data_IF_508326402890
#
_entry.id   IF_508326402890
#
_cell.length_a   1.000
_cell.length_b   1.000
_cell.length_c   1.000
_cell.angle_alpha   90.00
_cell.angle_beta   90.00
_cell.angle_gamma   90.00
#
_symmetry.space_group_name_H-M   'P 1'
#
loop_
_entity.id
_entity.type
_entity.pdbx_description
1 polymer ?
#
# COMPACT_ATOMS: atom_id res chain seq x y z
N UNK A 1 -2.21 48.39 -37.40
CA UNK A 1 -3.43 48.91 -38.02
C UNK A 1 -4.07 47.64 -37.89
N UNK A 2 -5.39 48.18 -37.54
CA UNK A 2 -7.10 48.03 -38.10
C UNK A 2 -6.66 47.40 -38.92
N UNK A 3 -7.96 46.15 -39.59
CA UNK A 3 -9.34 46.50 -38.72
C UNK A 3 -10.49 45.07 -38.90
N UNK A 4 -11.48 44.95 -38.42
CA UNK A 4 -12.58 43.81 -38.53
C UNK A 4 -13.22 43.87 -39.09
N UNK A 5 -13.89 42.89 -39.70
CA UNK A 5 -15.23 43.00 -40.37
C UNK A 5 -15.76 41.39 -39.94
N UNK A 6 -17.45 41.50 -39.11
CA UNK A 6 -18.67 41.31 -39.54
C UNK A 6 -18.66 40.53 -40.63
N UNK A 7 -20.26 39.87 -40.75
CA UNK A 7 -21.37 39.63 -39.94
C UNK A 7 -22.27 38.36 -40.53
N UNK A 8 -23.00 38.04 -39.86
CA UNK A 8 -24.62 38.14 -39.96
C UNK A 8 -24.51 36.36 -41.12
N UNK A 9 -25.99 35.96 -40.81
CA UNK A 9 -27.25 35.68 -40.44
C UNK A 9 -27.90 34.29 -41.36
N UNK A 10 -28.95 33.87 -40.41
CA UNK A 10 -30.03 33.15 -39.80
C UNK A 10 -30.05 32.51 -41.55
N UNK A 11 -30.87 31.50 -41.28
CA UNK A 11 -32.25 31.07 -42.03
C UNK A 11 -33.20 29.66 -40.99
N UNK A 12 -34.31 30.13 -41.12
CA UNK A 12 -35.35 29.27 -40.33
C UNK A 12 -36.06 28.17 -41.16
N UNK A 13 -37.52 27.65 -40.47
CA UNK A 13 -38.55 26.67 -41.14
C UNK A 13 -38.13 25.16 -41.88
N UNK A 14 -38.81 24.36 -41.73
CA UNK A 14 -40.86 24.15 -41.13
C UNK A 14 -40.84 22.96 -40.87
N UNK A 15 -41.75 23.28 -39.84
CA UNK A 15 -42.80 21.77 -39.90
C UNK A 15 -43.59 20.89 -40.40
N UNK A 16 -44.00 19.82 -40.46
CA UNK A 16 -44.45 18.80 -40.92
C UNK A 16 -45.35 18.11 -39.92
N UNK A 17 -46.36 18.39 -39.28
CA UNK A 17 -47.16 17.15 -38.84
C UNK A 17 -48.49 16.19 -39.53
N UNK A 18 -48.33 15.25 -39.11
CA UNK A 18 -49.51 14.43 -40.01
C UNK A 18 -50.05 13.61 -38.83
N UNK A 19 -50.93 14.03 -38.34
CA UNK A 19 -52.25 13.50 -37.63
C UNK A 19 -52.25 11.87 -37.47
N UNK A 20 -52.65 11.47 -36.12
CA UNK A 20 -53.87 10.30 -35.70
C UNK A 20 -53.84 8.77 -36.28
N UNK A 21 -54.07 8.37 -35.74
CA UNK A 21 -55.00 7.09 -35.64
C UNK A 21 -55.08 6.86 -34.15
N UNK A 22 -56.45 6.06 -33.41
CA UNK A 22 -57.02 5.67 -32.38
C UNK A 22 -57.10 4.32 -32.09
N UNK A 23 -56.75 4.02 -30.84
CA UNK A 23 -56.81 2.42 -30.22
C UNK A 23 -56.61 2.11 -28.68
N UNK A 24 -57.86 1.68 -28.78
CA UNK A 24 -58.94 1.47 -27.14
C UNK A 24 -58.00 0.45 -26.54
N UNK A 25 -57.08 0.54 -25.21
CA UNK A 25 -57.13 -0.92 -24.83
C UNK A 25 -56.60 -0.74 -23.04
N UNK A 26 -57.62 -0.87 -22.31
CA UNK A 26 -57.86 -0.70 -21.25
C UNK A 26 -57.06 -2.60 -20.53
N UNK A 27 -55.80 -2.45 -19.58
CA UNK A 27 -55.42 -3.01 -19.18
C UNK A 27 -54.49 -2.33 -18.21
N UNK A 28 -55.46 -2.71 -16.41
CA UNK A 28 -55.05 -2.52 -15.15
C UNK A 28 -53.85 -2.84 -15.29
N UNK A 29 -52.49 -2.09 -15.52
CA UNK A 29 -50.88 -2.63 -14.58
C UNK A 29 -50.96 -1.94 -13.38
N UNK A 30 -50.99 -2.68 -11.96
CA UNK A 30 -50.66 -1.99 -10.81
C UNK A 30 -48.78 -1.26 -11.13
N UNK A 31 -49.31 0.06 -10.87
CA UNK A 31 -47.85 0.49 -10.95
C UNK A 31 -47.51 0.55 -9.42
N UNK A 32 -46.29 -0.40 -9.02
CA UNK A 32 -45.66 -0.68 -8.11
C UNK A 32 -44.55 0.18 -8.25
N UNK A 33 -44.65 1.32 -8.85
CA UNK A 33 -43.00 2.01 -8.06
C UNK A 33 -42.98 2.64 -6.79
N UNK A 34 -41.87 1.64 -6.45
CA UNK A 34 -41.54 1.67 -5.36
C UNK A 34 -40.30 2.94 -5.16
N UNK A 35 -41.22 4.05 -4.39
CA UNK A 35 -40.13 5.42 -4.22
C UNK A 35 -38.57 4.92 -4.01
N UNK A 36 -37.50 4.47 -4.94
CA UNK A 36 -36.44 3.98 -3.94
C UNK A 36 -36.15 5.49 -3.12
N UNK A 37 -36.13 5.45 -1.66
CA UNK A 37 -36.03 6.13 -0.70
C UNK A 37 -34.37 6.31 -0.96
N UNK A 38 -34.05 7.63 -1.24
CA UNK A 38 -32.52 8.11 -0.91
C UNK A 38 -32.35 7.77 0.27
N UNK A 39 -30.94 6.30 0.43
CA UNK A 39 -30.63 5.85 1.49
C UNK A 39 -29.96 7.88 2.05
N UNK A 40 -30.03 7.70 3.52
CA UNK A 40 -29.74 8.62 4.03
C UNK A 40 -28.16 9.12 3.89
N UNK A 41 -28.56 10.38 3.60
CA UNK A 41 -26.20 11.07 3.08
C UNK A 41 -25.82 10.34 4.54
N UNK A 42 -24.57 9.60 4.26
CA UNK A 42 -24.32 9.37 5.53
C UNK A 42 -23.61 11.09 6.30
N UNK A 43 -23.40 11.03 7.16
CA UNK A 43 -22.89 12.44 8.18
C UNK A 43 -21.21 12.09 7.77
N UNK A 44 -20.78 12.29 7.17
CA UNK A 44 -19.64 12.43 6.64
C UNK A 44 -18.58 12.50 8.59
N UNK A 45 -17.78 12.07 8.59
CA UNK A 45 -17.14 11.52 10.33
C UNK A 45 -16.29 13.29 10.28
N UNK A 46 -16.54 13.68 11.25
CA UNK A 46 -15.06 14.82 11.70
C UNK A 46 -13.91 14.70 11.25
N UNK A 47 -13.22 15.69 10.73
CA UNK A 47 -12.01 15.72 10.27
C UNK A 47 -11.35 17.29 10.11
N UNK A 48 -10.18 17.31 10.47
CA UNK A 48 -9.39 16.36 10.96
C UNK A 48 -10.00 16.22 12.45
N UNK A 49 -8.96 14.85 13.34
CA UNK A 49 -9.00 14.57 14.53
C UNK A 49 -7.84 14.82 15.26
N UNK A 50 -7.49 15.08 16.15
CA UNK A 50 -5.82 15.62 17.12
C UNK A 50 -5.03 14.68 16.16
N UNK A 51 -3.92 15.08 15.70
CA UNK A 51 -2.76 14.86 14.28
C UNK A 51 -3.11 14.46 13.26
N UNK A 52 -4.02 14.62 12.74
CA UNK A 52 -4.66 14.24 11.27
C UNK A 52 -4.22 15.77 10.73
N UNK A 53 -4.25 15.83 9.50
CA UNK A 53 -3.58 16.67 8.84
C UNK A 53 -4.77 17.06 7.67
N UNK A 54 -4.93 17.72 6.66
CA UNK A 54 -5.90 18.40 5.67
C UNK A 54 -6.12 16.67 4.67
N UNK A 55 -4.58 16.49 4.31
CA UNK A 55 -4.82 15.67 3.29
C UNK A 55 -4.80 14.22 3.66
N UNK A 56 -5.11 13.79 5.14
CA UNK A 56 -5.52 12.69 5.46
C UNK A 56 -7.07 12.64 5.59
N UNK A 57 -7.63 13.30 5.43
CA UNK A 57 -9.23 13.68 5.77
C UNK A 57 -9.81 13.04 4.75
N UNK A 58 -10.00 12.80 3.30
CA UNK A 58 -10.31 12.24 2.47
C UNK A 58 -10.18 10.78 2.82
N UNK A 59 -9.35 9.81 3.41
CA UNK A 59 -8.92 8.33 3.80
C UNK A 59 -9.35 8.23 4.79
N UNK A 60 -9.43 9.24 6.10
CA UNK A 60 -9.80 8.90 7.53
C UNK A 60 -10.69 8.65 7.48
N UNK A 61 -12.00 9.85 6.64
CA UNK A 61 -13.23 9.51 6.63
C UNK A 61 -13.60 7.82 6.28
N UNK A 62 -13.29 7.58 4.97
CA UNK A 62 -13.34 6.63 4.18
C UNK A 62 -13.23 5.18 5.37
N UNK A 63 -11.88 5.81 6.13
CA UNK A 63 -11.58 4.48 7.04
C UNK A 63 -12.68 4.19 7.66
N UNK A 64 -13.06 5.24 8.52
CA UNK A 64 -14.24 5.43 9.42
C UNK A 64 -15.58 4.78 9.28
N UNK A 65 -15.69 4.67 8.11
CA UNK A 65 -17.09 4.24 7.25
C UNK A 65 -17.08 3.34 7.10
N UNK A 66 -15.70 2.39 6.59
CA UNK A 66 -15.65 0.95 6.40
C UNK A 66 -15.13 0.31 8.02
N UNK A 67 -14.77 0.82 8.97
CA UNK A 67 -14.60 0.48 10.33
C UNK A 67 -16.40 0.28 10.96
N UNK A 68 -17.11 1.24 10.78
CA UNK A 68 -18.39 1.40 10.93
C UNK A 68 -18.91 0.24 10.43
N UNK A 69 -19.06 -0.38 9.06
CA UNK A 69 -19.53 -1.30 8.58
C UNK A 69 -19.01 -3.04 9.34
N UNK A 70 -17.65 -2.76 9.81
CA UNK A 70 -17.01 -4.43 10.06
C UNK A 70 -17.88 -4.32 11.52
N UNK A 71 -19.12 -3.77 12.21
CA UNK A 71 -19.72 -4.67 13.57
C UNK A 71 -20.35 -5.53 13.09
N UNK A 72 -20.93 -6.58 13.93
CA UNK A 72 -20.33 -8.17 14.11
C UNK A 72 -21.35 -8.43 13.33
N UNK A 73 -21.79 -8.57 12.64
CA UNK A 73 -22.99 -9.13 12.16
C UNK A 73 -22.86 -10.11 10.68
N UNK A 74 -23.16 -11.15 10.16
CA UNK A 74 -22.70 -11.69 8.97
C UNK A 74 -22.63 -10.99 7.90
N UNK A 75 -21.66 -10.90 6.87
CA UNK A 75 -21.63 -10.40 5.46
C UNK A 75 -21.27 -8.97 5.69
N UNK A 76 -19.81 -9.11 6.75
CA UNK A 76 -19.08 -7.79 6.83
C UNK A 76 -18.19 -7.03 5.73
N UNK A 77 -17.97 -8.25 5.01
CA UNK A 77 -16.98 -8.08 3.99
C UNK A 77 -17.78 -7.36 2.93
N UNK A 78 -18.81 -7.96 2.42
CA UNK A 78 -19.79 -7.54 1.74
C UNK A 78 -20.08 -5.87 1.57
N UNK A 79 -20.44 -5.68 3.01
CA UNK A 79 -20.68 -4.20 3.39
C UNK A 79 -19.82 -3.33 3.24
N UNK A 80 -18.86 -3.91 3.56
CA UNK A 80 -16.90 -2.89 3.30
C UNK A 80 -17.04 -2.94 2.09
N UNK A 81 -16.88 -3.54 0.93
CA UNK A 81 -16.36 -3.66 -0.05
C UNK A 81 -18.09 -2.83 -1.07
N UNK A 82 -19.20 -2.95 -0.61
CA UNK A 82 -20.41 -1.91 -0.93
C UNK A 82 -19.72 -0.47 -0.81
N UNK A 83 -19.49 0.15 0.06
CA UNK A 83 -18.84 1.24 0.79
C UNK A 83 -17.93 1.68 -0.01
N UNK A 84 -16.63 0.85 0.11
CA UNK A 84 -15.41 1.53 -0.82
C UNK A 84 -15.72 1.58 -1.77
N UNK A 85 -16.30 0.89 -2.56
CA UNK A 85 -16.92 1.12 -4.23
C UNK A 85 -17.60 2.20 -4.21
N UNK A 86 -18.43 2.84 -3.85
CA UNK A 86 -19.46 3.98 -3.38
C UNK A 86 -18.65 5.14 -3.30
N UNK A 87 -17.87 4.96 -1.84
CA UNK A 87 -17.13 6.30 -1.53
C UNK A 87 -15.64 6.51 -2.77
N UNK A 88 -14.91 5.51 -3.10
CA UNK A 88 -13.90 5.63 -4.07
C UNK A 88 -13.96 4.54 -4.98
N UNK A 89 -14.50 4.61 -6.06
CA UNK A 89 -14.79 3.22 -7.24
C UNK A 89 -13.68 3.66 -7.48
N UNK A 90 -12.18 4.76 -7.66
CA UNK A 90 -11.12 4.51 -8.15
C UNK A 90 -9.74 3.61 -7.33
N UNK A 91 -10.18 4.05 -6.54
CA UNK A 91 -9.53 3.29 -5.11
C UNK A 91 -9.86 1.78 -4.89
N UNK A 92 -10.92 1.67 -5.25
CA UNK A 92 -11.94 0.07 -5.08
C UNK A 92 -11.40 -0.58 -6.50
N UNK A 93 -11.32 0.25 -7.65
CA UNK A 93 -11.20 -0.59 -9.13
C UNK A 93 -9.06 -0.91 -8.30
N UNK A 94 -8.62 0.22 -8.22
CA UNK A 94 -6.84 0.02 -8.14
C UNK A 94 -7.13 -1.47 -7.58
N UNK A 95 -7.74 -1.64 -6.09
CA UNK A 95 -7.33 -2.91 -5.42
C UNK A 95 -7.38 -4.18 -6.31
N UNK A 96 -8.81 -3.70 -6.56
CA UNK A 96 -9.30 -5.07 -7.37
C UNK A 96 -8.08 -5.30 -8.58
N UNK A 97 -6.81 -4.90 -8.79
CA UNK A 97 -6.43 -5.00 -10.02
C UNK A 97 -5.25 -5.31 -9.90
N UNK A 98 -4.96 -5.60 -8.20
CA UNK A 98 -3.62 -6.04 -7.45
C UNK A 98 -2.59 -7.29 -8.22
N UNK A 99 -3.40 -8.72 -7.98
CA UNK A 99 -3.84 -9.87 -8.45
C UNK A 99 -3.03 -10.07 -10.00
N UNK A 100 -3.34 -8.87 -10.76
CA UNK A 100 -3.15 -9.17 -12.29
C UNK A 100 -1.78 -8.41 -12.34
N UNK A 101 -1.39 -7.59 -11.64
CA UNK A 101 -0.43 -6.76 -12.25
C UNK A 101 1.19 -7.58 -12.38
N UNK A 102 1.90 -7.86 -13.21
CA UNK A 102 3.01 -8.45 -13.30
C UNK A 102 3.20 -9.21 -14.91
N UNK A 103 4.40 -9.67 -14.40
CA UNK A 103 4.41 -11.15 -15.75
C UNK A 103 3.80 -11.99 -15.54
N UNK A 104 3.87 -12.95 -16.60
CA UNK A 104 3.77 -14.29 -16.71
C UNK A 104 4.04 -14.99 -15.90
N UNK A 105 4.98 -15.05 -15.20
CA UNK A 105 6.06 -16.19 -14.55
C UNK A 105 6.05 -15.33 -12.89
N UNK A 106 6.04 -14.57 -12.62
CA UNK A 106 5.85 -14.07 -11.50
C UNK A 106 4.91 -12.54 -11.49
N UNK A 107 4.04 -12.44 -10.88
CA UNK A 107 3.15 -11.31 -10.39
C UNK A 107 4.14 -10.19 -9.30
N UNK A 108 3.09 -9.17 -9.61
CA UNK A 108 3.96 -7.89 -8.51
C UNK A 108 3.56 -8.92 -6.87
N UNK A 109 2.55 -8.80 -6.63
CA UNK A 109 2.04 -9.85 -5.53
C UNK A 109 3.15 -11.07 -4.81
N UNK A 110 3.22 -11.30 -6.16
CA UNK A 110 4.79 -12.27 -5.77
C UNK A 110 5.54 -11.95 -4.30
N UNK A 111 6.29 -10.25 -5.46
CA UNK A 111 7.06 -9.97 -4.89
C UNK A 111 7.23 -9.32 -3.49
N UNK A 112 6.18 -9.42 -2.84
CA UNK A 112 5.55 -8.65 -2.02
C UNK A 112 6.06 -10.41 -0.53
N UNK A 113 6.24 -9.96 0.39
CA UNK A 113 6.67 -10.99 1.77
C UNK A 113 5.19 -10.76 2.81
N UNK A 114 5.09 -11.08 4.20
CA UNK A 114 4.23 -11.68 4.70
C UNK A 114 4.29 -9.99 5.97
N UNK A 115 3.26 -9.77 6.51
CA UNK A 115 3.37 -9.08 7.41
C UNK A 115 2.27 -9.15 8.66
N UNK A 116 2.41 -8.37 9.92
CA UNK A 116 2.12 -8.54 10.68
C UNK A 116 0.88 -7.52 11.13
N UNK A 117 -0.35 -7.67 11.02
CA UNK A 117 -1.13 -6.16 11.25
C UNK A 117 -0.99 -5.49 12.67
N UNK A 118 -0.38 -5.49 13.05
CA UNK A 118 0.16 -4.69 14.51
C UNK A 118 1.84 -3.88 14.38
N UNK A 119 1.68 -2.89 15.13
CA UNK A 119 2.83 -1.86 15.39
C UNK A 119 3.14 -2.38 16.31
N UNK A 120 4.77 -2.30 16.38
CA UNK A 120 5.66 -2.61 17.54
C UNK A 120 5.14 -2.00 18.89
N UNK A 121 4.67 -0.63 18.90
CA UNK A 121 4.50 -0.14 19.92
C UNK A 121 3.17 -0.24 20.37
N UNK A 122 2.06 -1.19 19.91
CA UNK A 122 1.28 -1.51 19.87
C UNK A 122 1.61 -3.35 20.63
N UNK A 123 2.43 -4.30 20.69
CA UNK A 123 2.48 -5.63 21.13
C UNK A 123 2.68 -5.19 22.66
N UNK A 124 2.58 -4.73 23.62
CA UNK A 124 3.08 -4.45 24.84
C UNK A 124 1.46 -3.83 25.55
N UNK A 125 0.91 -3.54 24.95
CA UNK A 125 -0.43 -2.54 25.71
C UNK A 125 -1.32 -4.03 26.13
N UNK A 126 -1.89 -3.77 26.80
CA UNK A 126 -3.26 -4.63 27.38
C UNK A 126 -4.00 -4.69 26.46
N UNK A 127 -4.72 -3.80 25.52
CA UNK A 127 -5.79 -3.64 24.52
C UNK A 127 -4.68 -3.29 23.58
N UNK A 128 -4.45 -4.15 22.52
CA UNK A 128 -3.71 -4.14 21.40
C UNK A 128 -4.47 -3.69 20.18
N UNK A 129 -3.99 -2.46 19.58
CA UNK A 129 -5.35 -2.48 18.63
C UNK A 129 -4.31 -2.34 17.43
N UNK A 130 -5.06 -3.10 16.18
CA UNK A 130 -4.65 -3.66 15.02
C UNK A 130 -3.66 -2.17 14.44
N UNK A 131 -3.33 -2.43 13.31
CA UNK A 131 -2.75 -1.16 12.38
C UNK A 131 -4.25 -1.24 11.43
N UNK A 132 -4.61 -1.63 10.79
CA UNK A 132 -6.18 -1.49 10.13
C UNK A 132 -6.99 -2.41 10.72
N UNK A 133 -8.25 -2.08 10.96
CA UNK A 133 -9.34 -3.24 11.47
C UNK A 133 -9.02 -3.96 10.40
N UNK A 134 -9.11 -5.35 11.03
CA UNK A 134 -9.46 -6.87 10.46
C UNK A 134 -10.23 -7.18 9.53
N UNK A 135 -11.61 -6.93 9.79
CA UNK A 135 -12.35 -6.78 8.41
C UNK A 135 -12.57 -6.16 7.59
N UNK A 136 -12.11 -4.86 7.67
CA UNK A 136 -11.39 -3.78 6.64
C UNK A 136 -10.08 -4.44 5.97
N UNK A 137 -9.13 -4.68 6.32
CA UNK A 137 -8.07 -5.45 5.70
C UNK A 137 -8.54 -6.92 5.11
N UNK A 138 -9.60 -7.97 5.70
CA UNK A 138 -10.03 -9.09 5.14
C UNK A 138 -10.51 -8.38 3.93
N UNK A 139 -11.47 -7.46 3.79
CA UNK A 139 -12.14 -7.21 2.86
C UNK A 139 -11.40 -6.82 1.53
N UNK A 140 -10.01 -5.78 1.86
CA UNK A 140 -8.94 -5.17 1.31
C UNK A 140 -8.27 -6.60 0.39
N UNK A 141 -8.00 -7.77 1.31
CA UNK A 141 -7.62 -8.84 0.55
C UNK A 141 -7.89 -9.62 -0.54
N UNK A 142 -9.63 -9.64 -0.17
CA UNK A 142 -10.51 -10.25 -1.14
C UNK A 142 -10.74 -9.51 -2.03
N UNK A 143 -10.62 -7.95 -2.09
CA UNK A 143 -10.72 -7.77 -3.54
C UNK A 143 -9.56 -7.25 -4.09
N UNK A 144 -8.46 -7.58 -3.51
CA UNK A 144 -7.24 -7.78 -4.49
C UNK A 144 -6.65 -9.13 -4.51
N UNK A 145 -7.93 -9.93 -4.34
CA UNK A 145 -7.83 -11.18 -5.00
C UNK A 145 -6.43 -12.15 -4.03
N UNK A 146 -6.43 -11.22 -2.81
CA UNK A 146 -5.42 -12.14 -2.03
C UNK A 146 -6.09 -12.98 -1.15
N UNK A 147 -5.43 -14.11 -0.73
CA UNK A 147 -5.80 -14.90 0.67
C UNK A 147 -6.23 -14.12 1.57
N UNK A 148 -7.51 -13.90 2.47
CA UNK A 148 -7.55 -13.80 3.51
C UNK A 148 -6.36 -13.97 4.57
N UNK A 149 -6.28 -13.13 5.78
CA UNK A 149 -5.54 -13.31 6.73
C UNK A 149 -5.01 -14.50 7.35
N UNK A 150 -4.36 -15.38 7.49
CA UNK A 150 -4.02 -16.44 8.29
C UNK A 150 -4.00 -16.33 10.00
N UNK A 151 -4.98 -16.64 10.28
CA UNK A 151 -4.36 -16.96 11.74
C UNK A 151 -3.76 -17.95 12.12
N UNK A 152 -2.47 -18.13 12.16
CA UNK A 152 -1.61 -19.22 12.84
C UNK A 152 -1.59 -19.56 14.37
N UNK A 153 -0.72 -20.49 14.81
CA UNK A 153 -0.83 -20.79 15.74
C UNK A 153 0.83 -19.85 16.83
N UNK A 154 1.19 -18.53 16.06
CA UNK A 154 1.96 -17.56 16.76
C UNK A 154 1.64 -16.71 17.83
N UNK A 155 0.69 -16.56 18.41
CA UNK A 155 0.01 -15.77 19.23
C UNK A 155 -1.31 -14.66 18.92
N UNK A 156 -1.80 -14.44 19.86
CA UNK A 156 -3.33 -13.45 19.28
C UNK A 156 -2.32 -12.08 18.59
N UNK A 157 -1.50 -11.90 18.92
CA UNK A 157 -1.07 -10.42 17.93
C UNK A 157 0.10 -11.18 16.55
N UNK A 158 0.43 -12.03 16.80
CA UNK A 158 1.37 -12.97 15.72
C UNK A 158 0.02 -13.57 14.74
N UNK A 159 -0.95 -13.79 15.34
CA UNK A 159 -1.79 -14.80 14.03
C UNK A 159 -2.79 -13.89 13.16
N UNK A 160 -2.90 -12.31 13.15
CA UNK A 160 -3.19 -11.53 11.95
C UNK A 160 -2.04 -11.74 10.95
N UNK A 161 -1.43 -12.03 10.17
CA UNK A 161 -0.49 -12.22 9.26
C UNK A 161 -1.05 -12.05 7.66
N UNK A 162 -1.11 -11.23 7.27
CA UNK A 162 -1.68 -10.85 5.81
C UNK A 162 -0.26 -10.64 4.53
N UNK A 163 -0.86 -10.44 4.16
CA UNK A 163 0.22 -10.12 2.21
C UNK A 163 0.66 -8.52 2.72
N UNK A 164 1.90 -8.38 3.00
CA UNK A 164 2.78 -7.31 3.06
C UNK A 164 2.42 -6.07 2.11
N UNK A 165 2.09 -5.96 0.87
CA UNK A 165 2.23 -5.50 -0.06
C UNK A 165 1.09 -4.94 -0.12
N UNK A 166 0.09 -5.54 0.20
CA UNK A 166 -1.83 -5.13 0.38
C UNK A 166 -1.46 -4.48 1.45
N UNK A 167 -1.35 -4.50 2.51
CA UNK A 167 -1.07 -4.19 4.11
C UNK A 167 -0.69 -2.62 4.17
N UNK A 168 0.60 -2.93 3.47
CA UNK A 168 1.53 -1.72 3.44
C UNK A 168 1.23 -0.44 2.63
N UNK A 169 0.44 -1.06 1.35
CA UNK A 169 -0.09 0.25 0.45
C UNK A 169 -1.36 0.67 1.18
N UNK A 170 -2.45 -0.31 0.33
CA UNK A 170 -3.95 0.08 0.88
C UNK A 170 -4.55 -0.34 1.99
N UNK A 171 -4.02 -1.61 3.06
CA UNK A 171 -4.36 -1.30 4.08
C UNK A 171 -3.67 -0.22 5.20
N UNK A 172 -2.36 0.92 5.16
CA UNK A 172 -2.02 1.68 5.24
C UNK A 172 -2.77 3.12 5.41
N UNK A 173 -3.29 3.08 4.08
CA UNK A 173 -4.39 4.32 3.41
C UNK A 173 -5.19 4.57 4.41
N UNK A 174 -6.08 2.71 4.75
CA UNK A 174 -7.32 3.29 5.59
C UNK A 174 -6.67 2.65 7.20
N UNK A 175 -5.41 3.01 7.56
CA UNK A 175 -5.41 3.06 8.70
C UNK A 175 -5.60 4.08 9.87
N UNK A 176 -6.02 3.76 11.34
CA UNK A 176 -6.48 4.95 11.68
C UNK A 176 -6.04 5.02 13.36
N UNK A 177 -5.14 3.98 13.00
CA UNK A 177 -3.42 3.97 14.45
C UNK A 177 -3.15 4.80 14.42
N UNK A 178 -2.79 6.08 15.74
CA UNK A 178 -2.08 7.19 15.64
C UNK A 178 -0.52 6.76 15.80
N UNK A 179 0.68 6.95 16.03
CA UNK A 179 1.79 6.06 16.14
C UNK A 179 2.53 7.30 16.66
N UNK A 180 3.91 7.18 17.66
CA UNK A 180 4.41 8.12 17.71
C UNK A 180 5.29 9.17 16.37
N UNK A 181 5.30 8.37 15.58
CA UNK A 181 5.84 9.26 13.85
C UNK A 181 4.39 9.55 12.93
N UNK A 182 3.31 9.96 13.57
CA UNK A 182 2.15 9.71 13.00
C UNK A 182 1.43 9.32 12.35
N UNK A 183 0.18 9.18 11.63
CA UNK A 183 -0.50 8.33 11.18
C UNK A 183 0.09 7.46 10.15
N UNK A 184 -0.29 5.91 10.18
CA UNK A 184 0.59 5.44 9.07
C UNK A 184 0.30 5.73 7.40
N UNK A 185 -1.40 6.55 7.00
CA UNK A 185 -1.95 6.48 6.12
C UNK A 185 -0.89 7.93 5.61
N UNK A 186 0.01 8.63 6.54
CA UNK A 186 0.81 9.84 5.96
C UNK A 186 1.41 9.44 5.37
N UNK A 187 1.93 8.25 5.02
CA UNK A 187 2.90 7.87 4.09
C UNK A 187 3.12 7.85 2.38
N UNK A 188 1.44 7.96 2.38
CA UNK A 188 1.07 7.66 1.03
C UNK A 188 0.18 8.97 0.87
N UNK A 189 -0.34 9.55 1.36
CA UNK A 189 -1.62 10.90 1.27
C UNK A 189 -0.43 12.53 1.03
N UNK A 190 0.97 12.18 1.99
CA UNK A 190 1.58 13.18 1.74
C UNK A 190 2.65 12.66 0.57
N UNK A 191 3.46 13.93 0.13
CA UNK A 191 4.35 14.31 -0.60
C UNK A 191 5.59 14.28 -0.65
N UNK A 192 5.94 13.48 0.33
CA UNK A 192 7.16 13.02 1.14
C UNK A 192 8.35 12.75 0.02
N UNK A 193 7.66 11.57 -0.94
CA UNK A 193 8.21 10.65 -1.15
C UNK A 193 8.55 11.60 -2.85
N UNK A 194 7.88 11.61 -3.17
CA UNK A 194 7.51 12.74 -4.72
C UNK A 194 8.39 13.87 -4.54
N UNK A 195 8.09 14.86 -3.56
CA UNK A 195 9.41 15.76 -3.04
C UNK A 195 10.67 15.35 -2.98
N UNK A 196 10.97 14.35 -2.21
CA UNK A 196 12.08 13.91 -2.16
C UNK A 196 13.00 13.28 -3.02
N UNK A 197 12.78 12.89 -4.42
CA UNK A 197 12.87 12.07 -5.18
C UNK A 197 12.51 12.98 -6.66
N UNK A 198 11.91 14.36 -6.73
CA UNK A 198 11.41 14.81 -7.32
C UNK A 198 10.69 14.33 -8.33
N UNK A 199 9.88 13.48 -7.74
CA UNK A 199 8.64 12.97 -8.94
C UNK A 199 7.33 13.84 -8.40
N UNK A 200 6.25 14.50 -9.30
CA UNK A 200 4.63 14.81 -9.24
C UNK A 200 4.24 14.69 -8.16
N UNK A 201 3.80 15.10 -7.46
CA UNK A 201 2.46 14.99 -6.57
C UNK A 201 1.46 14.05 -7.10
N UNK A 202 1.82 12.54 -5.82
CA UNK A 202 0.70 11.69 -5.98
C UNK A 202 1.20 10.80 -6.85
N UNK A 203 2.47 10.70 -7.31
CA UNK A 203 2.81 9.38 -8.32
C UNK A 203 2.78 7.93 -7.53
N UNK A 204 3.56 8.84 -6.26
CA UNK A 204 3.18 7.23 -5.18
C UNK A 204 2.16 7.07 -4.51
N UNK A 205 1.04 8.02 -4.40
CA UNK A 205 0.11 8.16 -3.85
C UNK A 205 -1.27 7.23 -3.68
N UNK A 206 -1.93 7.36 -3.38
CA UNK A 206 -3.20 6.21 -3.58
C UNK A 206 -3.81 6.25 -4.40
N UNK A 207 -4.03 7.37 -5.26
CA UNK A 207 -4.80 7.63 -6.83
C UNK A 207 -3.80 8.52 -7.82
N UNK A 208 -3.07 7.76 -8.33
CA UNK A 208 -2.19 8.46 -8.77
C UNK A 208 -2.73 8.47 -10.50
N UNK A 209 -1.94 9.62 -11.05
CA UNK A 209 -2.99 9.72 -12.57
C UNK A 209 -2.19 9.16 -13.43
N UNK A 210 -1.37 7.99 -13.31
CA UNK A 210 -0.63 7.02 -14.18
C UNK A 210 -0.41 5.52 -13.58
N UNK A 211 -0.79 4.32 -13.23
CA UNK A 211 -0.63 3.04 -12.85
C UNK A 211 -1.66 3.16 -11.47
N UNK A 212 -1.19 1.99 -11.04
CA UNK A 212 -1.92 2.29 -9.46
C UNK A 212 -0.87 2.41 -7.95
N UNK A 213 -1.45 2.83 -6.94
CA UNK A 213 -0.32 2.94 -5.96
C UNK A 213 0.60 1.50 -5.28
N UNK A 214 -0.10 0.77 -6.04
CA UNK A 214 0.44 -0.86 -5.48
C UNK A 214 1.81 -1.16 -6.46
N UNK A 215 1.05 -0.83 -7.44
CA UNK A 215 2.62 -1.11 -9.05
C UNK A 215 3.28 -0.12 -8.92
N UNK A 216 3.58 1.20 -8.99
CA UNK A 216 4.33 2.17 -8.38
C UNK A 216 5.42 2.16 -7.46
N UNK A 217 4.31 1.42 -6.51
CA UNK A 217 5.16 1.20 -4.92
C UNK A 217 6.59 0.47 -5.48
N UNK A 218 5.38 -1.05 -5.73
CA UNK A 218 6.65 -2.42 -6.17
C UNK A 218 7.07 -1.91 -7.12
N UNK A 219 7.46 -1.02 -7.92
CA UNK A 219 8.13 -0.74 -8.83
C UNK A 219 9.43 -0.23 -8.24
N UNK A 220 9.03 0.81 -7.71
CA UNK A 220 9.68 1.76 -6.94
C UNK A 220 11.08 1.18 -5.94
N UNK A 221 10.21 0.87 -5.50
CA UNK A 221 10.84 -0.25 -4.08
C UNK A 221 11.64 -1.41 -4.95
N UNK A 222 11.42 -2.35 -5.49
CA UNK A 222 11.85 -3.31 -6.29
C UNK A 222 13.05 -2.82 -7.21
N UNK A 223 13.32 -1.91 -8.03
CA UNK A 223 14.44 -1.31 -8.32
C UNK A 223 15.49 -1.25 -7.48
N UNK A 224 14.86 -0.81 -6.25
CA UNK A 224 16.12 -0.30 -5.31
C UNK A 224 16.72 -1.98 -4.27
N UNK A 225 15.45 -2.61 -4.22
CA UNK A 225 15.50 -3.57 -3.27
C UNK A 225 16.64 -5.02 -3.79
N UNK A 226 15.93 -4.79 -5.18
CA UNK A 226 16.36 -6.73 -6.24
C UNK A 226 17.83 -6.12 -7.02
N UNK A 227 18.74 -5.52 -6.49
CA UNK A 227 19.71 -5.08 -7.18
C UNK A 227 21.21 -5.91 -6.96
N UNK A 228 20.91 -6.55 -6.30
CA UNK A 228 21.83 -7.91 -6.69
C UNK A 228 21.91 -8.91 -7.51
N UNK A 229 22.86 -9.83 -8.33
CA UNK A 229 23.03 -10.70 -8.99
C UNK A 229 22.04 -11.84 -8.62
N UNK A 230 22.28 -12.16 -7.36
CA UNK A 230 20.84 -13.25 -6.81
C UNK A 230 19.34 -12.85 -6.70
N UNK A 231 19.39 -11.73 -7.32
CA UNK A 231 17.94 -11.29 -7.28
C UNK A 231 17.56 -11.22 -8.70
N UNK A 232 17.86 -11.36 -9.44
CA UNK A 232 17.80 -11.32 -10.81
C UNK A 232 16.59 -11.64 -11.35
N UNK A 233 15.94 -12.96 -10.61
CA UNK A 233 14.70 -13.05 -11.09
C UNK A 233 13.24 -12.42 -11.03
N UNK A 234 13.78 -11.61 -9.58
CA UNK A 234 12.74 -10.47 -9.08
C UNK A 234 12.87 -9.17 -9.89
N UNK A 235 13.75 -8.63 -10.05
CA UNK A 235 14.25 -7.52 -10.83
C UNK A 235 13.67 -7.72 -12.41
N UNK A 236 13.87 -8.56 -12.69
CA UNK A 236 12.98 -9.23 -14.26
C UNK A 236 11.85 -9.30 -14.11
N UNK A 237 10.93 -9.50 -12.93
CA UNK A 237 9.56 -9.76 -12.88
C UNK A 237 9.24 -7.82 -12.11
N UNK A 238 9.67 -7.12 -11.64
CA UNK A 238 9.73 -5.87 -12.25
C UNK A 238 9.75 -5.27 -12.84
N UNK A 239 10.76 -5.28 -14.15
CA UNK A 239 10.83 -4.89 -15.27
C UNK A 239 9.84 -5.13 -16.53
N UNK A 240 9.16 -6.55 -15.94
CA UNK A 240 7.61 -7.28 -16.95
C UNK A 240 6.46 -6.13 -16.56
N UNK A 241 6.97 -5.77 -15.29
CA UNK A 241 4.88 -5.33 -14.81
C UNK A 241 5.71 -3.78 -15.06
N UNK A 242 6.30 -3.13 -15.69
CA UNK A 242 6.52 -1.93 -15.98
C UNK A 242 5.46 -1.08 -16.43
N UNK A 243 5.05 -1.89 -17.60
CA UNK A 243 3.90 -1.40 -18.37
C UNK A 243 2.33 -0.69 -17.23
N UNK A 244 2.43 -1.12 -16.51
CA UNK A 244 1.33 -0.97 -15.32
C UNK A 244 1.57 0.22 -14.52
N UNK A 245 2.87 0.74 -14.79
CA UNK A 245 3.30 1.51 -13.77
C UNK A 245 3.38 3.19 -14.47
N UNK A 246 3.62 4.14 -13.76
CA UNK A 246 3.41 5.58 -14.20
C UNK A 246 4.97 5.78 -15.03
N UNK A 247 4.63 6.60 -15.85
CA UNK A 247 5.32 7.47 -16.68
C UNK A 247 6.92 7.62 -16.67
N UNK A 248 6.31 8.70 -15.12
CA UNK A 248 7.47 9.10 -14.38
C UNK A 248 8.50 8.42 -13.92
N UNK A 249 7.82 7.31 -13.45
CA UNK A 249 8.91 6.41 -12.85
C UNK A 249 9.21 5.50 -13.80
N UNK A 250 8.84 5.24 -14.70
CA UNK A 250 9.54 4.27 -15.63
C UNK A 250 11.10 5.40 -16.64
N UNK A 251 10.87 6.81 -16.17
CA UNK A 251 11.66 7.39 -16.70
C UNK A 251 12.70 7.95 -15.45
N UNK A 252 12.69 7.46 -14.58
CA UNK A 252 12.91 7.61 -13.00
C UNK A 252 14.38 6.98 -13.25
N UNK A 253 15.93 7.79 -13.41
CA UNK A 253 16.83 7.53 -13.57
C UNK A 253 17.64 6.62 -11.85
N UNK A 254 17.19 5.75 -11.77
CA UNK A 254 17.53 4.73 -10.70
C UNK A 254 19.25 4.54 -10.22
N UNK A 255 20.09 4.74 -10.95
CA UNK A 255 20.72 4.84 -11.25
C UNK A 255 22.03 6.36 -10.46
N UNK A 256 21.12 6.89 -10.51
CA UNK A 256 22.01 8.20 -9.34
C UNK A 256 21.53 8.06 -7.74
N UNK A 257 20.62 7.21 -7.64
CA UNK A 257 20.37 6.66 -6.13
C UNK A 257 21.79 5.93 -5.95
N UNK A 258 21.78 6.42 -4.09
CA UNK A 258 23.41 6.11 -3.60
C UNK A 258 22.35 5.36 -2.46
N UNK A 259 22.02 4.10 -2.28
CA UNK A 259 21.83 3.36 -1.40
C UNK A 259 22.65 3.11 0.21
N UNK A 260 22.74 2.90 0.98
CA UNK A 260 23.30 1.87 2.17
C UNK A 260 22.51 0.93 2.59
N UNK A 261 22.97 -0.25 2.58
CA UNK A 261 22.25 -1.37 3.03
C UNK A 261 22.25 -1.66 3.63
N UNK A 262 21.91 -2.27 5.09
CA UNK A 262 22.12 -2.81 6.09
C UNK A 262 22.09 -4.21 5.92
N UNK A 263 22.58 -5.36 5.62
CA UNK A 263 22.25 -6.91 5.48
C UNK A 263 22.27 -7.58 7.03
N UNK A 264 21.49 -8.70 7.52
CA UNK A 264 21.46 -9.34 8.61
C UNK A 264 21.28 -10.40 8.33
N UNK A 265 22.27 -11.53 8.60
CA UNK A 265 21.97 -12.54 8.22
C UNK A 265 21.38 -14.04 9.16
N UNK A 266 20.51 -14.87 8.93
CA UNK A 266 20.47 -15.32 10.26
C UNK A 266 20.57 -16.77 9.85
N UNK A 267 20.96 -18.11 10.46
CA UNK A 267 21.42 -19.24 10.30
C UNK A 267 20.36 -20.03 10.99
N UNK A 268 19.20 -20.52 10.73
CA UNK A 268 17.92 -20.80 11.56
C UNK A 268 18.27 -22.78 11.12
N UNK A 269 18.47 -23.45 12.35
CA UNK A 269 18.20 -25.09 12.17
C UNK A 269 17.28 -25.37 12.06
N UNK A 270 17.23 -26.68 11.25
CA UNK A 270 16.14 -27.23 10.89
C UNK A 270 15.75 -28.74 11.54
N UNK A 271 14.77 -29.18 11.61
CA UNK A 271 14.76 -30.51 12.11
C UNK A 271 15.03 -31.81 11.93
N UNK A 272 15.62 -32.05 10.23
CA UNK A 272 16.06 -32.60 9.67
C UNK A 272 17.98 -32.32 9.41
N UNK A 273 18.48 -31.31 10.56
CA UNK A 273 19.82 -31.08 10.67
C UNK A 273 20.42 -30.01 9.60
N UNK A 274 18.98 -29.92 8.43
CA UNK A 274 19.78 -28.56 7.66
C UNK A 274 19.62 -27.12 7.79
N UNK A 275 19.97 -26.49 7.33
CA UNK A 275 20.28 -25.17 7.95
C UNK A 275 19.47 -24.50 6.76
N UNK A 276 18.24 -23.27 7.15
CA UNK A 276 17.66 -22.03 6.02
C UNK A 276 18.67 -20.91 6.55
N UNK A 277 19.03 -20.51 5.82
CA UNK A 277 19.82 -18.63 5.84
C UNK A 277 18.21 -18.16 5.18
N UNK A 278 18.74 -16.98 6.51
CA UNK A 278 17.37 -15.79 5.96
C UNK A 278 17.87 -14.67 6.28
N UNK A 279 18.08 -13.50 4.96
CA UNK A 279 18.68 -12.47 5.03
C UNK A 279 17.85 -11.53 5.16
N UNK A 280 17.50 -10.04 5.89
CA UNK A 280 17.11 -9.54 6.00
C UNK A 280 17.68 -7.94 5.38
N UNK A 281 17.22 -7.12 4.96
CA UNK A 281 17.95 -6.48 4.27
C UNK A 281 17.21 -4.98 3.87
N UNK A 282 17.84 -3.88 4.77
CA UNK A 282 17.11 -2.43 4.88
C UNK A 282 18.05 -1.75 4.52
N UNK A 283 17.70 -1.04 2.80
CA UNK A 283 17.91 -0.29 2.25
C UNK A 283 18.00 1.45 2.62
N UNK A 284 18.97 2.29 3.19
CA UNK A 284 18.20 3.63 3.25
C UNK A 284 18.68 4.41 1.76
N UNK A 285 17.93 4.92 1.52
CA UNK A 285 18.53 5.62 0.03
C UNK A 285 17.84 7.40 0.24
N UNK A 286 19.15 8.05 0.33
CA UNK A 286 19.39 9.48 0.52
C UNK A 286 18.14 10.05 -0.87
N UNK A 287 17.11 10.92 -0.21
CA UNK A 287 16.30 11.99 -1.22
C UNK A 287 17.21 12.42 -1.90
N UNK A 288 17.38 12.59 -3.10
CA UNK A 288 17.82 13.60 -4.42
C UNK A 288 17.30 14.86 -4.98
N UNK A 289 16.10 15.00 -4.53
CA UNK A 289 15.66 16.48 -5.19
C UNK A 289 15.24 17.86 -3.75
N UNK A 290 15.39 17.08 -2.80
CA UNK A 290 15.40 17.89 -1.50
C UNK A 290 16.30 17.24 -0.35
N UNK A 291 17.03 17.70 0.35
CA UNK A 291 17.51 17.89 1.63
C UNK A 291 17.06 17.48 2.54
N UNK A 292 15.66 17.60 2.58
CA UNK A 292 14.53 17.52 3.91
C UNK A 292 12.93 17.38 3.66
N UNK A 293 11.42 16.44 3.57
CA UNK A 293 10.85 16.72 3.64
C UNK A 293 10.44 17.91 4.68
N UNK A 294 9.29 18.13 4.67
CA UNK A 294 8.57 19.08 6.11
C UNK A 294 8.67 18.46 7.11
N UNK A 295 8.27 17.37 7.48
CA UNK A 295 8.49 16.48 8.34
C UNK A 295 9.64 15.79 8.67
N UNK A 296 10.84 16.40 8.15
CA UNK A 296 12.18 16.26 8.72
C UNK A 296 12.71 14.94 7.96
N UNK A 297 11.83 14.13 7.26
CA UNK A 297 12.31 13.25 6.04
C UNK A 297 13.54 13.16 5.23
N UNK A 298 14.32 12.80 5.23
CA UNK A 298 15.40 12.77 4.48
C UNK A 298 16.28 11.58 3.78
N UNK A 299 15.62 10.32 3.86
CA UNK A 299 15.70 9.11 3.67
C UNK A 299 14.80 8.31 3.09
N UNK A 300 14.63 7.70 2.19
CA UNK A 300 13.44 6.34 1.76
C UNK A 300 14.06 5.23 2.78
N UNK A 301 13.23 4.72 3.50
CA UNK A 301 13.55 2.87 4.18
C UNK A 301 13.10 2.03 3.27
N UNK A 302 13.53 0.54 2.52
CA UNK A 302 12.79 -0.42 1.95
C UNK A 302 13.41 -0.98 2.73
N UNK A 303 12.36 -1.85 2.79
CA UNK A 303 13.12 -3.58 4.30
C UNK A 303 12.55 -4.48 2.90
N UNK A 304 13.04 -5.43 3.05
CA UNK A 304 12.99 -6.82 2.51
C UNK A 304 13.73 -8.10 2.67
N UNK A 305 13.65 -9.23 2.76
CA UNK A 305 14.18 -10.52 3.04
C UNK A 305 14.02 -11.13 1.91
N UNK A 306 15.23 -11.90 2.13
CA UNK A 306 15.50 -13.39 1.21
C UNK A 306 15.92 -14.49 2.10
N UNK A 307 15.08 -15.80 1.67
CA UNK A 307 14.74 -16.75 2.01
C UNK A 307 15.15 -17.83 1.01
N UNK A 308 16.11 -18.69 2.16
CA UNK A 308 16.79 -19.94 1.02
C UNK A 308 15.80 -21.09 0.94
N UNK A 309 14.78 -21.21 1.82
CA UNK A 309 13.60 -21.90 1.80
C UNK A 309 12.48 -21.59 0.57
N UNK A 310 12.57 -20.43 -0.04
CA UNK A 310 12.01 -20.44 -1.28
C UNK A 310 12.97 -19.98 -2.49
N UNK A 311 13.91 -19.70 -2.06
CA UNK A 311 15.24 -18.77 -2.84
C UNK A 311 14.73 -17.85 -3.79
N UNK A 312 14.12 -16.59 -2.79
CA UNK A 312 13.43 -15.70 -3.25
C UNK A 312 13.80 -13.93 -2.12
N UNK A 313 13.91 -13.24 -2.73
CA UNK A 313 13.77 -11.71 -2.10
C UNK A 313 12.54 -11.49 -2.29
N UNK A 314 12.13 -10.64 -1.16
CA UNK A 314 10.67 -10.06 -0.74
C UNK A 314 10.83 -8.86 -0.35
N UNK A 315 9.76 -7.63 -0.92
CA UNK A 315 9.24 -6.79 -0.17
C UNK A 315 8.68 -7.05 0.98
N UNK A 316 8.89 -6.05 1.68
CA UNK A 316 7.74 -5.86 3.14
C UNK A 316 7.19 -4.73 3.56
N UNK A 317 8.29 -3.60 3.24
CA UNK A 317 7.70 -2.20 3.47
C UNK A 317 8.59 -1.18 3.21
N UNK A 318 7.75 0.32 2.86
CA UNK A 318 8.60 1.35 1.91
C UNK A 318 8.10 2.64 2.78
N UNK A 319 8.81 3.00 3.14
CA UNK A 319 8.50 4.83 4.10
C UNK A 319 9.53 5.95 4.35
N UNK A 320 9.18 6.78 4.43
CA UNK A 320 10.05 8.25 4.19
C UNK A 320 10.68 7.93 5.83
N UNK A 321 12.01 8.17 6.00
CA UNK A 321 12.36 8.10 7.72
C UNK A 321 13.70 9.38 7.36
N UNK A 322 13.67 9.93 8.68
CA UNK A 322 14.59 11.18 9.81
C UNK A 322 15.56 10.93 9.28
N UNK A 323 16.98 11.54 9.23
CA UNK A 323 18.42 11.09 9.55
C UNK A 323 18.41 10.35 10.64
N UNK A 324 17.86 10.70 12.18
CA UNK A 324 18.05 10.12 13.44
C UNK A 324 18.38 8.64 13.10
N UNK A 325 16.74 8.03 12.08
CA UNK A 325 16.86 6.87 11.83
C UNK A 325 17.94 5.86 11.05
N UNK A 326 18.24 6.99 10.23
CA UNK A 326 19.36 6.23 9.19
C UNK A 326 20.32 6.18 10.33
N UNK A 327 21.07 7.08 10.92
CA UNK A 327 22.29 7.40 12.15
C UNK A 327 22.28 6.13 12.70
N UNK A 328 20.96 5.79 13.24
CA UNK A 328 20.82 4.23 14.78
C UNK A 328 20.99 3.22 13.50
N UNK A 329 20.06 3.14 12.54
CA UNK A 329 20.72 1.69 11.54
C UNK A 329 22.02 1.65 11.62
N UNK A 330 22.78 2.71 10.78
CA UNK A 330 23.81 2.36 10.45
C UNK A 330 25.55 2.95 11.40
N UNK A 331 24.62 2.38 12.91
CA UNK A 331 25.44 2.31 13.85
C UNK A 331 27.01 1.28 13.54
N UNK A 332 28.40 1.61 13.49
CA UNK A 332 29.47 0.73 13.30
C UNK A 332 29.28 -0.43 14.54
N UNK A 333 28.96 0.20 15.47
CA UNK A 333 29.19 -0.97 16.97
C UNK A 333 28.36 -1.78 16.68
N UNK A 334 27.54 -1.90 16.00
CA UNK A 334 26.14 -2.67 15.56
C UNK A 334 26.15 -3.80 14.61
N UNK A 335 27.35 -4.04 13.76
CA UNK A 335 28.11 -4.83 12.84
C UNK A 335 28.68 -6.05 13.39
N UNK A 336 29.20 -6.62 12.58
CA UNK A 336 29.80 -8.42 13.50
C UNK A 336 28.96 -9.45 13.32
N UNK A 337 29.48 -10.28 13.98
CA UNK A 337 28.88 -11.76 14.11
C UNK A 337 28.47 -11.60 15.91
N UNK A 338 27.17 -12.98 15.77
CA UNK A 338 26.54 -12.63 17.31
C UNK A 338 25.77 -11.60 17.30
N UNK A 339 25.36 -10.82 16.57
CA UNK A 339 24.39 -9.74 16.76
C UNK A 339 23.06 -10.19 17.11
N UNK A 340 22.09 -9.63 18.19
CA UNK A 340 21.12 -9.72 18.16
C UNK A 340 19.60 -9.41 16.78
N UNK A 341 18.91 -10.20 16.22
CA UNK A 341 18.75 -9.78 14.98
C UNK A 341 16.96 -10.45 14.90
N UNK A 342 16.08 -9.70 14.82
CA UNK A 342 15.06 -9.61 14.70
C UNK A 342 14.16 -8.89 13.32
N UNK A 343 12.73 -9.58 13.34
CA UNK A 343 12.13 -9.15 12.51
C UNK A 343 11.67 -7.46 12.94
N UNK A 344 11.64 -6.62 11.86
CA UNK A 344 11.18 -5.29 11.85
C UNK A 344 10.03 -4.91 11.14
N UNK A 345 9.86 -3.69 10.97
CA UNK A 345 8.53 -3.09 10.51
C UNK A 345 7.27 -3.90 10.02
N UNK A 346 6.72 -4.70 11.16
CA UNK A 346 5.62 -5.61 10.72
C UNK A 346 6.22 -6.87 10.12
N UNK A 347 7.04 -7.17 9.80
CA UNK A 347 7.72 -8.22 8.83
C UNK A 347 7.24 -9.68 9.59
N UNK A 348 6.79 -10.67 8.69
CA UNK A 348 6.64 -12.02 9.48
C UNK A 348 7.23 -12.52 8.45
N UNK A 349 8.37 -13.41 9.52
CA UNK A 349 9.20 -14.58 8.90
C UNK A 349 9.33 -15.63 9.58
N UNK A 350 8.72 -16.65 9.08
CA UNK A 350 8.14 -18.22 10.20
C UNK A 350 9.43 -18.62 10.72
N UNK A 351 9.82 -18.51 11.77
CA UNK A 351 10.83 -18.94 12.86
C UNK A 351 11.47 -18.22 13.49
N UNK A 352 11.38 -16.64 13.10
CA UNK A 352 12.09 -15.69 13.36
C UNK A 352 10.97 -14.72 13.87
N UNK A 353 9.64 -14.01 13.83
CA UNK A 353 9.26 -13.44 13.99
C UNK A 353 8.35 -14.01 15.29
N UNK A 354 8.53 -13.35 16.82
CA UNK A 354 7.95 -13.90 17.81
C UNK A 354 8.63 -15.06 18.32
N UNK A 355 9.88 -15.04 17.80
CA UNK A 355 11.11 -15.84 18.43
C UNK A 355 10.97 -15.31 20.50
N UNK A 356 11.08 -16.22 21.10
CA UNK A 356 11.22 -15.91 22.59
C UNK A 356 11.84 -15.19 22.85
N UNK A 357 12.92 -15.69 22.23
CA UNK A 357 14.73 -14.60 22.61
C UNK A 357 14.96 -13.99 20.85
N UNK A 358 16.18 -13.07 20.92
CA UNK A 358 16.46 -12.79 20.03
C UNK A 358 17.01 -13.58 19.56
N UNK A 359 17.46 -14.00 18.00
CA UNK A 359 18.17 -14.84 17.39
C UNK A 359 19.24 -14.06 17.05
N UNK A 360 20.61 -14.65 17.18
CA UNK A 360 22.07 -14.09 17.16
C UNK A 360 22.45 -14.63 15.18
N UNK A 361 22.76 -13.38 14.62
CA UNK A 361 23.27 -13.30 13.28
C UNK A 361 24.68 -12.65 13.19
N UNK A 362 24.72 -11.98 11.66
CA UNK A 362 26.24 -11.81 11.05
C UNK A 362 25.00 -10.47 10.84
N UNK A 363 25.58 -8.96 11.26
CA UNK A 363 25.05 -7.68 10.62
C UNK A 363 26.05 -7.01 9.76
N UNK A 364 25.59 -6.60 8.77
CA UNK A 364 26.92 -5.59 7.53
C UNK A 364 25.94 -4.70 7.08
N UNK A 365 26.97 -3.51 6.80
CA UNK A 365 27.00 -2.38 5.95
C UNK A 365 27.55 -2.42 4.48
N UNK A 366 26.70 -2.39 3.83
CA UNK A 366 27.22 -2.05 2.31
C UNK A 366 26.95 -1.11 1.80
N UNK A 367 28.25 -0.51 1.26
CA UNK A 367 27.88 1.04 0.14
C UNK A 367 27.22 0.18 -1.00
N UNK A 368 26.46 0.58 -2.14
CA UNK A 368 25.92 0.32 -3.23
C UNK A 368 25.78 1.56 -4.44
#
# INVERSE_FOLDING_TARGET
MRTSRTSAENLLMSAGACVAAIAIATGCAANHTRARGSAPAVERAPCPIAGEQAEDCPYAGIARDLEGAASPADGARDRILSRLARESPALDAAIASVSTIGGDDLKYVDLWGRSGNYDASQLDLPSPRPTVDEAVLDAINARAGMPGARHGNFGPIHDAVTFAGVEHTYGYVFSLLPTPFGFKRARWVRDDLEAGFGLSRGTLGPLPKDGSLFANVTYFAGKIAFRTPDDARELAAVGAGARGVSTELRAFDFARLAPVRVEETLHIPLANGASRTVVLRTDFVPFVARTAAPDGNTNLLVYSARDSADQRARLVTVFPVGTAMRTKALDPARTGSGQPIATQYNAFIEGITGAAAPLTGERRILER
#
